data_IF_987544122329
#
_entry.id   IF_987544122329
#
_cell.length_a   1.000
_cell.length_b   1.000
_cell.length_c   1.000
_cell.angle_alpha   90.00
_cell.angle_beta   90.00
_cell.angle_gamma   90.00
#
_symmetry.space_group_name_H-M   'P 1'
#
loop_
_entity.id
_entity.type
_entity.pdbx_description
1 polymer ?
#
# COMPACT_ATOMS: atom_id res chain seq x y z
N UNK A 6 26.97 5.53 6.15
CA UNK A 6 27.08 6.10 4.80
C UNK A 6 26.01 7.17 4.52
N UNK A 7 26.44 8.42 4.45
CA UNK A 7 25.59 9.53 3.99
C UNK A 7 26.37 10.30 2.93
N UNK A 8 25.80 11.37 2.40
CA UNK A 8 26.50 12.18 1.40
C UNK A 8 26.38 13.68 1.68
N UNK A 9 27.49 14.41 1.53
CA UNK A 9 27.60 15.81 1.97
C UNK A 9 27.19 16.86 0.92
N UNK A 10 26.68 17.99 1.39
CA UNK A 10 26.09 18.98 0.49
C UNK A 10 24.79 18.46 -0.15
N UNK A 11 23.71 18.50 0.64
CA UNK A 11 22.42 17.90 0.27
C UNK A 11 21.32 18.93 -0.01
N UNK A 12 20.46 18.60 -0.96
CA UNK A 12 19.50 19.56 -1.48
C UNK A 12 18.06 19.03 -1.43
N UNK A 13 17.17 19.87 -0.91
CA UNK A 13 15.78 19.49 -0.58
C UNK A 13 14.74 20.29 -1.41
N UNK A 14 14.15 19.62 -2.40
CA UNK A 14 13.51 20.27 -3.54
C UNK A 14 11.97 20.17 -3.65
N UNK A 15 11.37 20.95 -4.59
CA UNK A 15 9.93 21.14 -4.80
C UNK A 15 9.08 19.88 -4.93
N UNK A 16 9.71 18.74 -5.19
CA UNK A 16 8.96 17.49 -5.28
C UNK A 16 8.38 17.11 -3.92
N UNK A 17 9.18 17.28 -2.88
CA UNK A 17 8.79 16.95 -1.52
C UNK A 17 7.97 18.06 -0.86
N UNK A 18 7.85 19.19 -1.56
CA UNK A 18 7.26 20.41 -0.98
C UNK A 18 5.90 20.15 -0.35
N UNK A 19 5.59 20.88 0.75
CA UNK A 19 4.37 20.77 1.53
C UNK A 19 3.15 21.36 0.84
N UNK A 20 2.01 20.68 0.98
CA UNK A 20 0.78 21.13 0.35
C UNK A 20 0.20 22.27 1.14
N UNK A 21 -0.19 23.33 0.44
CA UNK A 21 -0.78 24.49 1.10
C UNK A 21 -2.32 24.40 1.18
N UNK A 22 -2.91 25.31 1.94
CA UNK A 22 -4.34 25.31 2.15
C UNK A 22 -5.06 25.71 0.87
N UNK A 23 -4.31 26.35 -0.04
CA UNK A 23 -4.88 26.79 -1.31
C UNK A 23 -4.68 25.75 -2.41
N UNK A 24 -4.50 24.49 -2.02
CA UNK A 24 -4.29 23.44 -2.99
C UNK A 24 -5.12 22.19 -2.71
N UNK A 25 -5.35 21.91 -1.42
CA UNK A 25 -6.16 20.76 -1.02
C UNK A 25 -7.42 20.61 -1.90
N UNK A 26 -7.78 19.37 -2.23
CA UNK A 26 -8.95 19.11 -3.09
C UNK A 26 -9.62 17.75 -2.84
N UNK A 27 -9.26 17.09 -1.74
CA UNK A 27 -9.80 15.76 -1.43
C UNK A 27 -10.73 15.77 -0.21
N UNK A 28 -12.03 15.95 -0.45
CA UNK A 28 -13.01 15.86 0.62
C UNK A 28 -13.37 14.42 0.89
N UNK A 29 -13.64 14.08 2.16
CA UNK A 29 -13.82 12.69 2.64
C UNK A 29 -14.68 11.79 1.74
N UNK A 30 -15.45 12.36 0.83
CA UNK A 30 -16.17 11.56 -0.15
C UNK A 30 -15.21 11.14 -1.26
N UNK A 31 -14.47 12.12 -1.76
CA UNK A 31 -13.53 11.91 -2.85
C UNK A 31 -12.31 11.09 -2.40
N UNK A 32 -12.00 11.14 -1.10
CA UNK A 32 -10.98 10.26 -0.49
C UNK A 32 -11.55 8.88 -0.18
N UNK A 33 -12.89 8.79 -0.13
CA UNK A 33 -13.58 7.52 0.05
C UNK A 33 -13.67 6.80 -1.29
N UNK A 34 -13.46 7.54 -2.36
CA UNK A 34 -13.45 7.00 -3.71
C UNK A 34 -12.07 6.38 -4.05
N UNK A 35 -11.01 6.99 -3.53
CA UNK A 35 -9.65 6.46 -3.71
C UNK A 35 -9.40 5.29 -2.75
N UNK A 36 -10.42 4.87 -2.03
CA UNK A 36 -10.28 3.74 -1.15
C UNK A 36 -11.13 2.57 -1.60
N UNK A 37 -12.13 2.90 -2.41
CA UNK A 37 -12.90 1.91 -3.14
C UNK A 37 -12.01 1.32 -4.25
N UNK A 38 -11.52 2.17 -5.13
CA UNK A 38 -10.67 1.73 -6.23
C UNK A 38 -9.30 1.29 -5.70
N UNK A 39 -9.19 1.16 -4.38
CA UNK A 39 -7.94 0.80 -3.73
C UNK A 39 -8.06 -0.50 -2.96
N UNK A 40 -9.29 -0.94 -2.76
CA UNK A 40 -9.55 -2.26 -2.19
C UNK A 40 -9.56 -3.26 -3.35
N UNK A 41 -9.39 -2.74 -4.57
CA UNK A 41 -9.44 -3.53 -5.80
C UNK A 41 -8.06 -3.78 -6.44
N UNK A 42 -7.37 -4.84 -5.99
CA UNK A 42 -6.09 -5.22 -6.57
C UNK A 42 -5.85 -6.69 -6.32
N UNK A 43 -5.17 -7.32 -7.26
CA UNK A 43 -4.99 -8.78 -7.23
C UNK A 43 -4.37 -9.35 -5.95
N UNK A 44 -3.77 -8.50 -5.14
CA UNK A 44 -3.16 -8.95 -3.89
C UNK A 44 -4.23 -9.56 -2.99
N UNK A 45 -5.47 -9.14 -3.23
CA UNK A 45 -6.61 -9.47 -2.38
C UNK A 45 -7.41 -10.69 -2.84
N UNK A 46 -7.67 -10.79 -4.14
CA UNK A 46 -8.19 -12.03 -4.73
C UNK A 46 -7.51 -13.18 -4.03
N UNK A 47 -6.19 -13.22 -4.20
CA UNK A 47 -5.36 -14.37 -3.86
C UNK A 47 -5.29 -14.65 -2.37
N UNK A 48 -5.12 -13.59 -1.57
CA UNK A 48 -5.07 -13.75 -0.13
C UNK A 48 -6.34 -14.45 0.37
N UNK A 49 -7.48 -14.01 -0.14
CA UNK A 49 -8.77 -14.57 0.27
C UNK A 49 -9.01 -15.93 -0.38
N UNK A 50 -8.25 -16.21 -1.44
CA UNK A 50 -8.32 -17.53 -2.07
C UNK A 50 -7.78 -18.59 -1.15
N UNK A 51 -6.48 -18.50 -0.90
CA UNK A 51 -5.76 -19.53 -0.14
C UNK A 51 -6.25 -19.70 1.30
N UNK A 52 -6.89 -18.67 1.84
CA UNK A 52 -7.50 -18.78 3.16
C UNK A 52 -8.45 -19.97 3.23
N UNK A 53 -9.20 -20.20 2.15
CA UNK A 53 -10.23 -21.25 2.11
C UNK A 53 -9.67 -22.61 2.47
N UNK A 54 -8.37 -22.65 2.71
CA UNK A 54 -7.71 -23.88 3.13
C UNK A 54 -8.06 -24.15 4.57
N UNK A 55 -8.00 -23.12 5.39
CA UNK A 55 -8.19 -23.29 6.83
C UNK A 55 -9.57 -22.84 7.34
N UNK A 56 -10.26 -22.00 6.56
CA UNK A 56 -11.55 -21.45 6.99
C UNK A 56 -12.57 -21.41 5.86
N UNK A 57 -13.86 -21.39 6.22
CA UNK A 57 -14.89 -21.27 5.20
C UNK A 57 -15.05 -19.84 4.67
N UNK A 58 -15.77 -19.71 3.55
CA UNK A 58 -15.82 -18.48 2.78
C UNK A 58 -16.50 -17.31 3.50
N UNK A 59 -17.14 -17.58 4.63
CA UNK A 59 -17.71 -16.50 5.42
C UNK A 59 -16.66 -16.02 6.42
N UNK A 60 -15.94 -16.97 7.01
CA UNK A 60 -14.87 -16.67 7.95
C UNK A 60 -13.90 -15.67 7.36
N UNK A 61 -13.66 -15.81 6.06
CA UNK A 61 -12.76 -14.92 5.35
C UNK A 61 -13.42 -13.57 5.08
N UNK A 62 -14.75 -13.57 5.00
CA UNK A 62 -15.47 -12.30 4.88
C UNK A 62 -15.50 -11.59 6.24
N UNK A 63 -15.32 -12.36 7.31
CA UNK A 63 -15.21 -11.81 8.66
C UNK A 63 -13.80 -11.31 8.95
N UNK A 64 -12.81 -12.08 8.51
CA UNK A 64 -11.42 -11.65 8.58
C UNK A 64 -11.13 -10.48 7.64
N UNK A 65 -11.78 -10.46 6.48
CA UNK A 65 -11.66 -9.36 5.51
C UNK A 65 -12.02 -8.03 6.18
N UNK A 66 -13.29 -7.88 6.53
CA UNK A 66 -13.75 -6.67 7.20
C UNK A 66 -13.02 -6.46 8.52
N UNK A 67 -12.39 -7.52 9.03
CA UNK A 67 -11.61 -7.47 10.28
C UNK A 67 -10.23 -6.84 10.06
N UNK A 68 -9.58 -7.22 8.98
CA UNK A 68 -8.33 -6.58 8.60
C UNK A 68 -8.56 -5.08 8.43
N UNK A 69 -9.31 -4.72 7.41
CA UNK A 69 -9.65 -3.33 7.14
C UNK A 69 -10.07 -2.55 8.37
N UNK A 70 -10.70 -3.23 9.33
CA UNK A 70 -11.11 -2.60 10.58
C UNK A 70 -9.89 -2.13 11.37
N UNK A 71 -8.97 -3.04 11.66
CA UNK A 71 -7.75 -2.67 12.38
C UNK A 71 -6.95 -1.69 11.54
N UNK A 72 -7.24 -1.69 10.24
CA UNK A 72 -6.51 -0.90 9.26
C UNK A 72 -6.96 0.56 9.25
N UNK A 73 -8.23 0.79 9.54
CA UNK A 73 -8.75 2.14 9.68
C UNK A 73 -8.36 2.71 11.05
N UNK A 74 -8.22 1.81 12.03
CA UNK A 74 -7.73 2.17 13.37
C UNK A 74 -6.28 2.71 13.32
N UNK A 75 -5.45 2.15 12.46
CA UNK A 75 -4.11 2.70 12.29
C UNK A 75 -4.16 3.90 11.36
N UNK A 76 -5.07 3.87 10.39
CA UNK A 76 -5.25 4.97 9.46
C UNK A 76 -5.52 6.25 10.23
N UNK A 77 -6.48 6.21 11.14
CA UNK A 77 -6.82 7.36 11.95
C UNK A 77 -5.57 8.09 12.41
N UNK A 78 -4.81 7.45 13.29
CA UNK A 78 -3.64 8.06 13.88
C UNK A 78 -2.63 8.55 12.83
N UNK A 79 -2.24 7.68 11.91
CA UNK A 79 -1.19 8.00 10.93
C UNK A 79 -1.55 9.16 10.00
N UNK A 80 -2.72 9.09 9.37
CA UNK A 80 -3.17 10.13 8.45
C UNK A 80 -3.00 11.53 9.03
N UNK A 81 -3.21 11.67 10.34
CA UNK A 81 -3.31 12.96 11.02
C UNK A 81 -2.19 13.95 10.71
N UNK A 82 -0.95 13.50 10.89
CA UNK A 82 0.21 14.34 10.59
C UNK A 82 0.02 14.97 9.22
N UNK A 83 -0.11 14.12 8.21
CA UNK A 83 -0.20 14.57 6.82
C UNK A 83 -1.34 15.54 6.56
N UNK A 84 -2.55 15.22 7.02
CA UNK A 84 -3.68 16.11 6.76
C UNK A 84 -3.39 17.48 7.36
N UNK A 85 -3.13 17.49 8.66
CA UNK A 85 -2.93 18.74 9.39
C UNK A 85 -2.02 19.67 8.62
N UNK A 86 -0.88 19.14 8.20
CA UNK A 86 0.19 19.97 7.67
C UNK A 86 0.35 19.90 6.15
N UNK A 87 0.31 18.69 5.58
CA UNK A 87 0.44 18.53 4.15
C UNK A 87 1.86 18.17 3.74
N UNK A 88 2.19 16.89 3.87
CA UNK A 88 3.54 16.41 3.65
C UNK A 88 3.60 15.03 2.99
N UNK A 89 4.69 14.74 2.28
CA UNK A 89 4.95 13.42 1.71
C UNK A 89 5.10 12.39 2.81
N UNK A 90 5.12 11.11 2.44
CA UNK A 90 5.60 10.13 3.39
C UNK A 90 7.10 10.27 3.41
N UNK A 91 7.66 10.70 2.28
CA UNK A 91 9.11 10.89 2.16
C UNK A 91 9.54 11.96 3.13
N UNK A 92 8.60 12.84 3.47
CA UNK A 92 8.87 14.00 4.31
C UNK A 92 8.65 13.73 5.81
N UNK A 93 7.56 13.04 6.12
CA UNK A 93 7.25 12.74 7.51
C UNK A 93 8.11 11.60 8.08
N UNK A 94 8.70 10.81 7.20
CA UNK A 94 9.56 9.70 7.63
C UNK A 94 10.74 10.22 8.45
N UNK A 95 10.92 11.53 8.41
CA UNK A 95 12.08 12.15 9.00
C UNK A 95 11.90 12.50 10.47
N UNK A 96 10.78 12.10 11.05
CA UNK A 96 10.53 12.43 12.45
C UNK A 96 11.21 11.46 13.40
N UNK A 97 10.78 10.20 13.39
CA UNK A 97 11.43 9.22 14.25
C UNK A 97 12.85 8.91 13.78
N UNK A 98 13.07 8.90 12.48
CA UNK A 98 14.40 8.69 11.92
C UNK A 98 14.95 10.02 11.43
N UNK A 99 16.25 10.06 11.15
CA UNK A 99 16.91 11.30 10.74
C UNK A 99 16.47 11.84 9.40
N UNK A 100 17.05 12.98 9.01
CA UNK A 100 16.72 13.61 7.74
C UNK A 100 17.62 13.06 6.66
N UNK A 101 18.64 12.29 7.06
CA UNK A 101 19.47 11.55 6.12
C UNK A 101 19.30 10.08 6.42
N UNK A 102 18.74 9.79 7.59
CA UNK A 102 18.49 8.42 8.02
C UNK A 102 17.02 8.04 7.98
N UNK A 103 16.20 8.90 7.41
CA UNK A 103 14.80 8.58 7.20
C UNK A 103 14.70 7.70 5.97
N UNK A 104 15.83 7.52 5.31
CA UNK A 104 15.84 6.76 4.07
C UNK A 104 15.85 5.25 4.30
N UNK A 105 16.02 4.82 5.55
CA UNK A 105 16.03 3.39 5.86
C UNK A 105 14.66 2.78 5.56
N UNK A 106 13.58 3.39 6.07
CA UNK A 106 12.26 2.88 5.67
C UNK A 106 11.87 3.40 4.30
N UNK A 107 12.15 4.66 4.00
CA UNK A 107 11.79 5.23 2.69
C UNK A 107 12.29 4.36 1.54
N UNK A 108 13.30 3.53 1.81
CA UNK A 108 13.83 2.61 0.81
C UNK A 108 13.25 1.20 0.95
N UNK A 109 13.36 0.62 2.15
CA UNK A 109 12.74 -0.68 2.45
C UNK A 109 11.30 -0.71 1.95
N UNK A 110 10.68 0.47 1.87
CA UNK A 110 9.28 0.62 1.53
C UNK A 110 9.06 0.98 0.06
N UNK A 111 10.08 1.54 -0.58
CA UNK A 111 10.00 1.75 -2.02
C UNK A 111 10.41 0.47 -2.75
N UNK A 112 10.77 -0.56 -1.99
CA UNK A 112 11.10 -1.88 -2.55
C UNK A 112 9.87 -2.77 -2.58
N UNK A 113 8.83 -2.39 -1.84
CA UNK A 113 7.54 -3.06 -1.91
C UNK A 113 6.84 -2.71 -3.22
N UNK A 114 6.67 -1.41 -3.47
CA UNK A 114 6.01 -0.97 -4.69
C UNK A 114 6.62 -1.56 -5.97
N UNK A 115 7.89 -1.95 -5.92
CA UNK A 115 8.52 -2.64 -7.05
C UNK A 115 8.07 -4.10 -7.08
N UNK A 116 8.14 -4.76 -5.94
CA UNK A 116 7.64 -6.13 -5.80
C UNK A 116 6.21 -6.24 -6.32
N UNK A 117 5.37 -5.25 -6.01
CA UNK A 117 3.98 -5.26 -6.48
C UNK A 117 3.88 -4.79 -7.92
N UNK A 118 5.04 -4.51 -8.53
CA UNK A 118 5.07 -4.25 -9.97
C UNK A 118 5.51 -5.49 -10.72
N UNK A 119 6.42 -6.26 -10.13
CA UNK A 119 6.78 -7.54 -10.69
C UNK A 119 5.52 -8.36 -10.68
N UNK A 120 4.97 -8.53 -9.48
CA UNK A 120 3.76 -9.32 -9.29
C UNK A 120 2.58 -8.83 -10.11
N UNK A 121 2.67 -7.61 -10.64
CA UNK A 121 1.54 -7.08 -11.39
C UNK A 121 1.73 -7.19 -12.90
N UNK A 122 2.97 -6.98 -13.37
CA UNK A 122 3.27 -7.15 -14.79
C UNK A 122 3.12 -8.62 -15.14
N UNK A 123 3.24 -9.45 -14.12
CA UNK A 123 3.14 -10.91 -14.22
C UNK A 123 1.76 -11.39 -14.64
N UNK A 124 0.74 -10.57 -14.37
CA UNK A 124 -0.63 -10.83 -14.84
C UNK A 124 -0.86 -10.16 -16.19
N UNK A 125 -0.10 -9.11 -16.46
CA UNK A 125 -0.06 -8.54 -17.80
C UNK A 125 0.32 -9.63 -18.77
N UNK A 126 1.24 -10.51 -18.34
CA UNK A 126 1.67 -11.66 -19.14
C UNK A 126 0.58 -12.71 -19.22
N UNK A 127 0.22 -13.28 -18.06
CA UNK A 127 -0.86 -14.25 -18.02
C UNK A 127 -2.03 -13.81 -18.88
N UNK A 128 -2.21 -12.50 -19.01
CA UNK A 128 -3.34 -11.94 -19.75
C UNK A 128 -3.01 -11.64 -21.21
N UNK A 129 -1.75 -11.30 -21.48
CA UNK A 129 -1.32 -11.12 -22.86
C UNK A 129 -1.11 -12.48 -23.50
N UNK A 130 -0.82 -13.47 -22.66
CA UNK A 130 -0.45 -14.80 -23.13
C UNK A 130 -1.65 -15.75 -23.21
N UNK A 131 -2.65 -15.47 -22.39
CA UNK A 131 -3.87 -16.26 -22.40
C UNK A 131 -4.71 -15.87 -23.60
N UNK A 132 -4.60 -14.60 -24.02
CA UNK A 132 -5.34 -14.12 -25.18
C UNK A 132 -4.69 -14.53 -26.49
N UNK A 133 -3.41 -14.90 -26.42
CA UNK A 133 -2.67 -15.31 -27.61
C UNK A 133 -2.43 -16.82 -27.68
N UNK A 134 -2.65 -17.51 -26.57
CA UNK A 134 -2.56 -18.97 -26.58
C UNK A 134 -3.95 -19.56 -26.83
N UNK A 135 -4.97 -18.80 -26.45
CA UNK A 135 -6.34 -19.08 -26.86
C UNK A 135 -6.60 -18.45 -28.21
N UNK A 136 -5.53 -18.24 -28.98
CA UNK A 136 -5.66 -17.67 -30.32
C UNK A 136 -4.65 -18.31 -31.26
N UNK A 137 -3.66 -18.97 -30.67
CA UNK A 137 -2.58 -19.55 -31.46
C UNK A 137 -1.97 -20.70 -30.70
N UNK A 138 -2.59 -21.03 -29.55
CA UNK A 138 -2.16 -22.17 -28.76
C UNK A 138 -0.71 -22.14 -28.30
N UNK A 139 0.01 -21.09 -28.66
CA UNK A 139 1.41 -20.95 -28.26
C UNK A 139 1.49 -20.14 -26.97
N UNK A 140 2.44 -20.50 -26.12
CA UNK A 140 2.52 -19.89 -24.80
C UNK A 140 3.94 -19.47 -24.46
N UNK A 141 4.10 -18.18 -24.16
CA UNK A 141 5.39 -17.64 -23.77
C UNK A 141 5.32 -16.70 -22.57
N UNK A 142 5.19 -17.28 -21.38
CA UNK A 142 5.11 -16.53 -20.14
C UNK A 142 6.14 -15.40 -20.07
N UNK A 143 7.45 -15.74 -20.17
CA UNK A 143 8.54 -14.78 -19.96
C UNK A 143 8.78 -13.77 -21.10
N UNK A 144 8.39 -14.08 -22.32
CA UNK A 144 8.46 -13.09 -23.38
C UNK A 144 7.52 -11.94 -23.04
N UNK A 145 6.30 -12.29 -22.67
CA UNK A 145 5.28 -11.29 -22.30
C UNK A 145 5.66 -10.52 -21.06
N UNK A 146 6.28 -11.20 -20.10
CA UNK A 146 6.77 -10.55 -18.88
C UNK A 146 7.75 -9.44 -19.22
N UNK A 147 8.45 -9.61 -20.34
CA UNK A 147 9.43 -8.66 -20.79
C UNK A 147 8.86 -7.63 -21.78
N UNK A 148 7.94 -8.05 -22.64
CA UNK A 148 7.26 -7.10 -23.52
C UNK A 148 6.46 -6.09 -22.72
N UNK A 149 5.90 -6.54 -21.59
CA UNK A 149 5.12 -5.70 -20.70
C UNK A 149 6.05 -4.86 -19.83
N UNK A 150 7.17 -5.44 -19.45
CA UNK A 150 8.19 -4.74 -18.69
C UNK A 150 8.97 -3.76 -19.56
N UNK A 151 8.53 -3.60 -20.80
CA UNK A 151 9.11 -2.62 -21.70
C UNK A 151 8.08 -1.54 -21.99
N UNK A 152 6.87 -1.95 -22.32
CA UNK A 152 5.76 -1.04 -22.60
C UNK A 152 5.63 0.02 -21.51
N UNK A 153 5.50 -0.44 -20.27
CA UNK A 153 5.39 0.45 -19.11
C UNK A 153 6.43 1.56 -19.17
N UNK A 154 7.70 1.16 -19.26
CA UNK A 154 8.81 2.09 -19.23
C UNK A 154 8.68 3.21 -20.28
N UNK A 155 8.04 2.92 -21.40
CA UNK A 155 7.89 3.92 -22.46
C UNK A 155 6.74 4.89 -22.19
N UNK A 156 5.58 4.35 -21.82
CA UNK A 156 4.41 5.16 -21.53
C UNK A 156 4.58 5.89 -20.20
N UNK A 157 5.73 5.66 -19.57
CA UNK A 157 6.07 6.32 -18.31
C UNK A 157 6.47 7.77 -18.54
N UNK A 158 7.29 7.99 -19.57
CA UNK A 158 7.79 9.31 -19.88
C UNK A 158 6.74 10.11 -20.65
N UNK A 159 6.01 9.44 -21.52
CA UNK A 159 5.08 10.12 -22.41
C UNK A 159 3.68 9.50 -22.38
N UNK A 160 3.03 9.54 -21.23
CA UNK A 160 1.69 9.00 -21.08
C UNK A 160 0.60 9.98 -21.49
N UNK A 161 -0.41 9.49 -22.20
CA UNK A 161 -1.53 10.31 -22.64
C UNK A 161 -2.80 9.96 -21.85
N UNK A 162 -3.78 10.86 -21.87
CA UNK A 162 -5.00 10.73 -21.07
C UNK A 162 -5.69 9.35 -21.20
N UNK A 163 -5.46 8.68 -22.32
CA UNK A 163 -6.09 7.39 -22.62
C UNK A 163 -5.83 6.33 -21.56
N UNK A 164 -4.69 6.43 -20.90
CA UNK A 164 -4.40 5.58 -19.76
C UNK A 164 -5.14 6.15 -18.55
N UNK A 165 -4.99 7.46 -18.36
CA UNK A 165 -5.62 8.19 -17.25
C UNK A 165 -7.11 7.85 -17.15
N UNK A 166 -7.80 7.92 -18.28
CA UNK A 166 -9.19 7.51 -18.33
C UNK A 166 -9.34 6.16 -17.65
N UNK A 167 -8.46 5.25 -18.02
CA UNK A 167 -8.53 3.87 -17.55
C UNK A 167 -8.32 3.74 -16.06
N UNK A 168 -7.70 4.74 -15.44
CA UNK A 168 -7.42 4.69 -14.01
C UNK A 168 -8.68 4.44 -13.20
N UNK A 169 -9.47 5.50 -12.98
CA UNK A 169 -10.63 5.40 -12.10
C UNK A 169 -11.63 4.34 -12.54
N UNK A 170 -11.81 4.18 -13.84
CA UNK A 170 -12.80 3.22 -14.37
C UNK A 170 -12.36 1.78 -14.24
N UNK A 171 -11.07 1.56 -14.07
CA UNK A 171 -10.53 0.22 -14.03
C UNK A 171 -11.03 -0.58 -12.81
N UNK A 172 -10.82 -0.06 -11.61
CA UNK A 172 -11.19 -0.80 -10.40
C UNK A 172 -12.63 -1.31 -10.41
N UNK A 173 -13.59 -0.43 -10.83
CA UNK A 173 -15.02 -0.73 -10.95
C UNK A 173 -15.34 -1.71 -12.09
N UNK A 174 -14.71 -1.50 -13.24
CA UNK A 174 -14.87 -2.36 -14.41
C UNK A 174 -14.56 -3.82 -14.08
N UNK A 175 -13.54 -4.00 -13.25
CA UNK A 175 -13.12 -5.31 -12.76
C UNK A 175 -13.99 -5.80 -11.58
N UNK A 176 -14.49 -4.87 -10.77
CA UNK A 176 -15.39 -5.26 -9.70
C UNK A 176 -16.73 -5.72 -10.28
N UNK A 177 -17.06 -5.18 -11.45
CA UNK A 177 -18.27 -5.54 -12.18
C UNK A 177 -18.15 -6.93 -12.80
N UNK A 178 -17.05 -7.12 -13.52
CA UNK A 178 -16.71 -8.39 -14.13
C UNK A 178 -16.48 -9.43 -13.05
N UNK A 179 -15.82 -9.01 -11.96
CA UNK A 179 -15.46 -9.88 -10.86
C UNK A 179 -16.62 -10.45 -10.05
N UNK A 180 -17.81 -9.88 -10.23
CA UNK A 180 -19.04 -10.37 -9.59
C UNK A 180 -19.88 -11.18 -10.57
N UNK A 181 -19.94 -10.67 -11.79
CA UNK A 181 -20.65 -11.29 -12.91
C UNK A 181 -20.31 -12.77 -13.09
N UNK A 182 -19.03 -13.04 -12.96
CA UNK A 182 -18.51 -14.39 -12.98
C UNK A 182 -19.11 -15.15 -11.82
N UNK A 183 -19.09 -14.53 -10.63
CA UNK A 183 -19.69 -15.17 -9.46
C UNK A 183 -21.17 -15.54 -9.70
N UNK A 184 -21.87 -14.76 -10.51
CA UNK A 184 -23.14 -15.24 -11.07
C UNK A 184 -22.81 -16.49 -11.85
N UNK A 185 -22.07 -16.32 -12.95
CA UNK A 185 -21.58 -17.44 -13.77
C UNK A 185 -21.13 -18.70 -13.01
N UNK A 186 -20.25 -18.55 -12.02
CA UNK A 186 -19.81 -19.72 -11.28
C UNK A 186 -20.91 -20.31 -10.38
N UNK A 187 -21.63 -19.49 -9.61
CA UNK A 187 -22.74 -20.00 -8.79
C UNK A 187 -23.88 -20.56 -9.65
N UNK A 188 -23.79 -20.36 -10.95
CA UNK A 188 -24.84 -20.77 -11.87
C UNK A 188 -24.51 -22.09 -12.57
N UNK A 189 -23.22 -22.31 -12.74
CA UNK A 189 -22.72 -23.52 -13.38
C UNK A 189 -22.28 -24.56 -12.34
N UNK A 190 -21.63 -24.13 -11.25
CA UNK A 190 -21.33 -25.08 -10.18
C UNK A 190 -22.61 -25.38 -9.41
N UNK A 191 -23.71 -24.78 -9.87
CA UNK A 191 -25.07 -25.02 -9.35
C UNK A 191 -25.15 -24.90 -7.83
N UNK A 192 -24.47 -23.89 -7.28
CA UNK A 192 -24.47 -23.66 -5.84
C UNK A 192 -25.05 -22.28 -5.52
N UNK A 193 -25.75 -22.17 -4.39
CA UNK A 193 -26.29 -20.89 -3.94
C UNK A 193 -25.35 -20.22 -2.97
N UNK A 194 -25.27 -18.90 -3.02
CA UNK A 194 -24.40 -18.11 -2.15
C UNK A 194 -24.39 -18.69 -0.74
N UNK A 195 -25.51 -19.33 -0.37
CA UNK A 195 -25.71 -19.88 0.95
C UNK A 195 -24.98 -21.19 1.18
N UNK A 196 -24.96 -22.03 0.14
CA UNK A 196 -24.14 -23.23 0.19
C UNK A 196 -22.66 -22.83 0.12
N UNK A 197 -22.34 -21.89 -0.79
CA UNK A 197 -20.96 -21.46 -1.06
C UNK A 197 -20.29 -20.76 0.12
N UNK A 198 -21.08 -20.05 0.90
CA UNK A 198 -20.56 -19.30 2.04
C UNK A 198 -20.14 -20.23 3.17
N UNK A 199 -19.80 -21.48 2.84
CA UNK A 199 -19.42 -22.46 3.86
C UNK A 199 -18.65 -23.66 3.32
N UNK A 200 -17.87 -23.46 2.27
CA UNK A 200 -17.24 -24.58 1.57
C UNK A 200 -15.73 -24.68 1.78
N UNK A 201 -15.16 -23.75 2.54
CA UNK A 201 -13.75 -23.84 2.86
C UNK A 201 -13.54 -24.57 4.17
N UNK A 202 -12.29 -24.64 4.61
CA UNK A 202 -11.98 -25.24 5.91
C UNK A 202 -11.88 -26.74 5.85
N UNK A 203 -11.42 -27.27 4.72
CA UNK A 203 -11.15 -28.69 4.62
C UNK A 203 -9.66 -28.96 4.82
N UNK A 204 -9.09 -28.22 5.77
CA UNK A 204 -7.69 -28.38 6.18
C UNK A 204 -7.32 -27.37 7.25
N UNK A 205 -8.13 -27.28 8.32
CA UNK A 205 -7.88 -26.31 9.39
C UNK A 205 -6.48 -26.46 9.93
N UNK A 206 -6.00 -25.42 10.61
CA UNK A 206 -4.66 -25.39 11.15
C UNK A 206 -4.23 -23.97 11.45
N UNK A 207 -4.26 -23.12 10.42
CA UNK A 207 -3.94 -21.72 10.63
C UNK A 207 -4.91 -21.09 11.61
N UNK A 208 -4.39 -20.26 12.53
CA UNK A 208 -5.19 -19.51 13.51
C UNK A 208 -5.91 -18.33 12.86
N UNK A 209 -7.08 -17.97 13.36
CA UNK A 209 -7.78 -16.83 12.80
C UNK A 209 -7.01 -15.57 13.13
N UNK A 210 -6.31 -15.60 14.26
CA UNK A 210 -5.43 -14.50 14.65
C UNK A 210 -4.47 -14.16 13.52
N UNK A 211 -3.98 -15.19 12.84
CA UNK A 211 -3.07 -15.03 11.72
C UNK A 211 -3.84 -14.69 10.45
N UNK A 212 -5.12 -15.09 10.42
CA UNK A 212 -6.00 -14.83 9.29
C UNK A 212 -6.37 -13.35 9.15
N UNK A 213 -6.27 -12.61 10.26
CA UNK A 213 -6.57 -11.18 10.23
C UNK A 213 -5.31 -10.34 9.96
N UNK A 214 -4.15 -10.83 10.42
CA UNK A 214 -2.90 -10.15 10.17
C UNK A 214 -2.66 -10.11 8.67
N UNK A 215 -3.08 -11.16 8.00
CA UNK A 215 -2.97 -11.26 6.54
C UNK A 215 -3.50 -10.00 5.86
N UNK A 216 -4.80 -9.77 5.97
CA UNK A 216 -5.40 -8.61 5.34
C UNK A 216 -4.86 -7.30 5.94
N UNK A 217 -4.40 -7.38 7.17
CA UNK A 217 -3.67 -6.29 7.76
C UNK A 217 -2.44 -6.03 6.89
N UNK A 218 -1.48 -6.96 6.95
CA UNK A 218 -0.20 -6.79 6.27
C UNK A 218 -0.29 -6.56 4.78
N UNK A 219 -1.49 -6.68 4.22
CA UNK A 219 -1.69 -6.38 2.82
C UNK A 219 -1.80 -4.88 2.65
N UNK A 220 -2.42 -4.24 3.63
CA UNK A 220 -2.63 -2.81 3.60
C UNK A 220 -1.47 -2.02 4.21
N UNK A 221 -0.79 -2.61 5.19
CA UNK A 221 0.29 -1.95 5.91
C UNK A 221 1.09 -0.94 5.06
N UNK A 222 1.51 -1.37 3.87
CA UNK A 222 2.29 -0.51 2.98
C UNK A 222 1.54 0.79 2.65
N UNK A 223 0.28 0.65 2.25
CA UNK A 223 -0.58 1.80 1.93
C UNK A 223 -0.89 2.65 3.17
N UNK A 224 -1.06 1.99 4.32
CA UNK A 224 -1.43 2.70 5.55
C UNK A 224 -0.29 3.52 6.17
N UNK A 225 0.85 2.89 6.40
CA UNK A 225 2.00 3.60 6.94
C UNK A 225 2.31 4.84 6.10
N UNK A 226 2.14 4.73 4.79
CA UNK A 226 2.42 5.86 3.91
C UNK A 226 1.19 6.42 3.20
N UNK A 227 0.13 6.76 3.95
CA UNK A 227 -1.02 7.43 3.36
C UNK A 227 -0.68 8.89 3.12
N UNK A 228 0.32 9.36 3.88
CA UNK A 228 0.79 10.74 3.82
C UNK A 228 0.76 11.28 2.39
N UNK A 229 0.92 10.37 1.43
CA UNK A 229 1.12 10.71 0.03
C UNK A 229 -0.16 11.13 -0.72
N UNK A 230 -1.32 10.58 -0.34
CA UNK A 230 -2.61 11.10 -0.85
C UNK A 230 -3.30 12.04 0.16
N UNK A 231 -3.11 11.74 1.44
CA UNK A 231 -3.72 12.52 2.53
C UNK A 231 -3.36 14.00 2.43
N UNK A 232 -2.15 14.28 1.97
CA UNK A 232 -1.68 15.64 1.79
C UNK A 232 -2.37 16.34 0.61
N UNK A 233 -3.68 16.15 0.50
CA UNK A 233 -4.49 16.94 -0.42
C UNK A 233 -5.92 16.94 0.08
N UNK A 234 -6.06 16.76 1.39
CA UNK A 234 -7.38 16.74 2.03
C UNK A 234 -7.73 18.10 2.60
N UNK A 235 -8.89 18.62 2.19
CA UNK A 235 -9.43 19.84 2.76
C UNK A 235 -9.27 19.79 4.28
N UNK A 236 -8.42 20.66 4.83
CA UNK A 236 -8.33 20.79 6.28
C UNK A 236 -8.47 22.26 6.65
N UNK A 237 -8.95 22.52 7.87
CA UNK A 237 -9.22 23.88 8.31
C UNK A 237 -8.06 24.45 9.12
N UNK A 238 -7.45 25.53 8.62
CA UNK A 238 -6.35 26.19 9.33
C UNK A 238 -6.86 26.77 10.66
N UNK A 239 -8.15 27.09 10.69
CA UNK A 239 -8.75 27.73 11.86
C UNK A 239 -9.72 26.83 12.61
N UNK A 240 -9.29 25.60 12.89
CA UNK A 240 -10.06 24.69 13.73
C UNK A 240 -9.19 24.29 14.91
N UNK A 241 -9.79 23.74 15.95
CA UNK A 241 -9.09 23.53 17.22
C UNK A 241 -8.74 22.08 17.54
N UNK A 242 -8.70 21.76 18.83
CA UNK A 242 -8.47 20.39 19.27
C UNK A 242 -9.72 19.58 18.94
N UNK A 243 -10.83 20.29 18.75
CA UNK A 243 -12.12 19.68 18.42
C UNK A 243 -12.34 19.63 16.91
N UNK A 244 -12.39 20.80 16.27
CA UNK A 244 -12.62 20.89 14.84
C UNK A 244 -11.64 20.08 14.01
N UNK A 245 -10.48 19.77 14.59
CA UNK A 245 -9.44 19.04 13.87
C UNK A 245 -9.39 17.56 14.30
N UNK A 246 -9.97 17.25 15.46
CA UNK A 246 -10.11 15.86 15.87
C UNK A 246 -11.43 15.30 15.32
N UNK A 247 -12.30 16.19 14.85
CA UNK A 247 -13.55 15.78 14.21
C UNK A 247 -13.36 15.53 12.72
N UNK A 248 -12.47 16.30 12.11
CA UNK A 248 -12.12 16.07 10.71
C UNK A 248 -11.21 14.86 10.57
N UNK A 249 -10.52 14.51 11.65
CA UNK A 249 -9.68 13.30 11.70
C UNK A 249 -10.54 12.06 11.58
N UNK A 250 -11.59 12.01 12.40
CA UNK A 250 -12.47 10.85 12.40
C UNK A 250 -13.46 10.92 11.22
N UNK A 251 -13.71 12.12 10.72
CA UNK A 251 -14.58 12.31 9.55
C UNK A 251 -13.95 11.64 8.33
N UNK A 252 -12.63 11.77 8.21
CA UNK A 252 -11.89 11.10 7.16
C UNK A 252 -11.66 9.66 7.53
N UNK A 253 -11.18 9.44 8.76
CA UNK A 253 -10.84 8.09 9.22
C UNK A 253 -11.97 7.10 9.02
N UNK A 254 -13.21 7.58 8.91
CA UNK A 254 -14.34 6.73 8.55
C UNK A 254 -14.80 6.95 7.10
N UNK A 255 -14.41 8.09 6.53
CA UNK A 255 -14.60 8.31 5.10
C UNK A 255 -13.82 7.27 4.30
N UNK A 256 -12.80 6.71 4.96
CA UNK A 256 -11.97 5.69 4.34
C UNK A 256 -12.51 4.29 4.58
N UNK A 257 -13.02 4.03 5.79
CA UNK A 257 -13.58 2.73 6.12
C UNK A 257 -14.87 2.39 5.33
N UNK A 258 -15.44 3.38 4.66
CA UNK A 258 -16.65 3.17 3.87
C UNK A 258 -16.31 3.10 2.39
N UNK A 259 -15.02 2.91 2.12
CA UNK A 259 -14.54 2.71 0.77
C UNK A 259 -13.76 1.42 0.65
N UNK A 260 -13.00 1.10 1.69
CA UNK A 260 -12.13 -0.07 1.66
C UNK A 260 -12.80 -1.36 2.12
N UNK A 261 -13.67 -1.28 3.12
CA UNK A 261 -14.34 -2.49 3.64
C UNK A 261 -15.58 -2.91 2.86
N UNK A 262 -16.26 -1.95 2.22
CA UNK A 262 -17.31 -2.36 1.28
C UNK A 262 -16.69 -3.10 0.11
N UNK A 263 -15.85 -2.41 -0.64
CA UNK A 263 -15.28 -2.98 -1.86
C UNK A 263 -14.45 -4.24 -1.61
N UNK A 264 -13.60 -4.24 -0.58
CA UNK A 264 -12.67 -5.35 -0.36
C UNK A 264 -13.23 -6.48 0.50
N UNK A 265 -14.55 -6.53 0.62
CA UNK A 265 -15.21 -7.70 1.16
C UNK A 265 -15.82 -8.44 -0.04
N UNK A 266 -15.84 -7.74 -1.16
CA UNK A 266 -16.31 -8.28 -2.42
C UNK A 266 -15.21 -8.99 -3.21
N UNK A 267 -14.03 -8.38 -3.31
CA UNK A 267 -12.91 -9.05 -3.95
C UNK A 267 -12.39 -10.14 -3.02
N UNK A 268 -12.62 -9.96 -1.73
CA UNK A 268 -12.30 -11.01 -0.79
C UNK A 268 -13.16 -12.22 -1.07
N UNK A 269 -14.45 -11.97 -1.33
CA UNK A 269 -15.37 -13.06 -1.64
C UNK A 269 -15.07 -13.65 -3.00
N UNK A 270 -15.34 -12.89 -4.06
CA UNK A 270 -15.24 -13.44 -5.41
C UNK A 270 -13.92 -14.16 -5.62
N UNK A 271 -12.96 -13.90 -4.73
CA UNK A 271 -11.67 -14.57 -4.77
C UNK A 271 -11.61 -15.87 -4.00
N UNK A 272 -12.41 -15.99 -2.95
CA UNK A 272 -12.54 -17.24 -2.21
C UNK A 272 -13.58 -18.11 -2.88
N UNK A 273 -14.33 -17.51 -3.82
CA UNK A 273 -15.36 -18.20 -4.59
C UNK A 273 -14.76 -18.85 -5.81
N UNK A 274 -13.82 -18.14 -6.43
CA UNK A 274 -13.10 -18.70 -7.55
C UNK A 274 -12.20 -19.84 -7.08
N UNK A 275 -11.89 -19.89 -5.79
CA UNK A 275 -11.06 -20.97 -5.26
C UNK A 275 -11.87 -22.22 -4.88
N UNK A 276 -12.80 -22.08 -3.95
CA UNK A 276 -13.62 -23.21 -3.50
C UNK A 276 -14.77 -23.44 -4.47
N UNK A 277 -14.66 -22.87 -5.66
CA UNK A 277 -15.67 -23.06 -6.70
C UNK A 277 -15.05 -23.29 -8.09
N UNK A 278 -13.80 -22.88 -8.28
CA UNK A 278 -13.06 -23.24 -9.49
C UNK A 278 -11.88 -24.14 -9.14
N UNK A 279 -11.03 -23.64 -8.25
CA UNK A 279 -9.78 -24.28 -7.89
C UNK A 279 -8.59 -23.34 -8.09
N UNK A 280 -8.86 -22.19 -8.69
CA UNK A 280 -7.82 -21.24 -9.08
C UNK A 280 -7.86 -19.92 -8.30
N UNK A 281 -6.84 -19.66 -7.47
CA UNK A 281 -6.67 -18.35 -6.85
C UNK A 281 -6.20 -17.37 -7.92
N UNK A 282 -5.58 -17.91 -8.96
CA UNK A 282 -5.09 -17.12 -10.06
C UNK A 282 -6.22 -16.50 -10.86
N UNK A 283 -6.37 -15.18 -10.73
CA UNK A 283 -7.43 -14.44 -11.41
C UNK A 283 -7.49 -14.78 -12.89
N UNK A 284 -6.51 -14.30 -13.64
CA UNK A 284 -6.44 -14.51 -15.07
C UNK A 284 -6.84 -15.93 -15.51
N UNK A 285 -6.44 -16.92 -14.72
CA UNK A 285 -6.72 -18.31 -15.05
C UNK A 285 -8.17 -18.69 -14.74
N UNK A 286 -8.61 -18.41 -13.51
CA UNK A 286 -10.00 -18.67 -13.15
C UNK A 286 -10.96 -17.80 -13.98
N UNK A 287 -10.42 -16.80 -14.68
CA UNK A 287 -11.21 -15.91 -15.56
C UNK A 287 -11.43 -16.52 -16.93
N UNK A 288 -10.33 -16.82 -17.60
CA UNK A 288 -10.40 -17.46 -18.90
C UNK A 288 -11.22 -18.71 -18.72
N UNK A 289 -10.98 -19.40 -17.61
CA UNK A 289 -11.62 -20.67 -17.35
C UNK A 289 -13.13 -20.58 -17.10
N UNK A 290 -13.58 -19.51 -16.45
CA UNK A 290 -15.01 -19.35 -16.17
C UNK A 290 -15.79 -18.74 -17.34
N UNK A 291 -15.29 -17.64 -17.89
CA UNK A 291 -15.97 -16.94 -18.99
C UNK A 291 -15.72 -17.55 -20.36
N UNK A 292 -14.62 -18.29 -20.51
CA UNK A 292 -14.34 -19.01 -21.74
C UNK A 292 -14.96 -20.39 -21.73
N UNK A 293 -15.41 -20.82 -20.55
CA UNK A 293 -16.23 -22.01 -20.41
C UNK A 293 -17.66 -21.58 -20.54
N UNK A 294 -17.85 -20.47 -21.27
CA UNK A 294 -19.16 -19.93 -21.59
C UNK A 294 -19.10 -19.06 -22.86
N UNK A 295 -17.98 -18.37 -23.04
CA UNK A 295 -17.79 -17.51 -24.20
C UNK A 295 -16.32 -17.16 -24.36
N UNK A 296 -15.66 -17.78 -25.33
CA UNK A 296 -14.27 -17.45 -25.64
C UNK A 296 -14.15 -16.26 -26.62
N UNK A 297 -15.29 -15.74 -27.12
CA UNK A 297 -15.26 -14.39 -27.67
C UNK A 297 -15.16 -13.35 -26.54
N UNK A 298 -15.50 -13.77 -25.33
CA UNK A 298 -15.45 -12.91 -24.16
C UNK A 298 -14.27 -13.19 -23.22
N UNK A 299 -13.97 -14.47 -22.98
CA UNK A 299 -12.81 -14.84 -22.16
C UNK A 299 -11.55 -14.17 -22.68
N UNK A 300 -11.60 -13.69 -23.92
CA UNK A 300 -10.54 -12.90 -24.53
C UNK A 300 -10.75 -11.40 -24.28
N UNK A 301 -12.01 -10.99 -24.18
CA UNK A 301 -12.35 -9.62 -23.78
C UNK A 301 -12.21 -9.43 -22.26
N UNK A 302 -12.23 -10.54 -21.52
CA UNK A 302 -12.01 -10.51 -20.07
C UNK A 302 -10.52 -10.51 -19.74
N UNK A 303 -9.71 -10.99 -20.69
CA UNK A 303 -8.26 -10.95 -20.56
C UNK A 303 -7.65 -9.78 -21.34
N UNK A 304 -8.49 -9.09 -22.12
CA UNK A 304 -8.09 -7.82 -22.76
C UNK A 304 -8.32 -6.69 -21.75
N UNK A 305 -9.10 -7.01 -20.72
CA UNK A 305 -9.35 -6.08 -19.65
C UNK A 305 -8.25 -6.14 -18.62
N UNK A 306 -8.11 -7.30 -17.99
CA UNK A 306 -7.06 -7.46 -17.00
C UNK A 306 -5.74 -6.92 -17.53
N UNK A 307 -5.57 -6.98 -18.85
CA UNK A 307 -4.35 -6.52 -19.51
C UNK A 307 -4.30 -5.01 -19.61
N UNK A 308 -5.41 -4.43 -20.04
CA UNK A 308 -5.51 -2.97 -20.17
C UNK A 308 -5.62 -2.25 -18.82
N UNK A 309 -6.32 -2.85 -17.86
CA UNK A 309 -6.50 -2.24 -16.55
C UNK A 309 -5.24 -2.38 -15.68
N UNK A 310 -4.43 -3.40 -15.97
CA UNK A 310 -3.13 -3.55 -15.34
C UNK A 310 -2.19 -2.53 -15.98
N UNK A 311 -2.41 -2.27 -17.26
CA UNK A 311 -1.52 -1.44 -18.04
C UNK A 311 -1.77 0.06 -17.80
N UNK A 312 -2.64 0.37 -16.84
CA UNK A 312 -2.81 1.76 -16.41
C UNK A 312 -2.68 1.91 -14.90
N UNK A 313 -3.11 0.88 -14.18
CA UNK A 313 -2.95 0.88 -12.74
C UNK A 313 -1.46 0.85 -12.46
N UNK A 314 -0.87 -0.31 -12.74
CA UNK A 314 0.50 -0.61 -12.42
C UNK A 314 1.46 0.58 -12.25
N UNK A 315 1.82 1.25 -13.36
CA UNK A 315 2.85 2.30 -13.29
C UNK A 315 2.56 3.25 -12.15
N UNK A 316 1.42 3.91 -12.23
CA UNK A 316 1.03 4.89 -11.23
C UNK A 316 1.49 4.49 -9.82
N UNK A 317 1.06 3.32 -9.36
CA UNK A 317 1.16 2.98 -7.94
C UNK A 317 2.37 2.13 -7.56
N UNK A 318 3.16 1.73 -8.54
CA UNK A 318 4.26 0.81 -8.28
C UNK A 318 5.62 1.22 -8.84
N UNK A 319 5.62 1.98 -9.93
CA UNK A 319 6.87 2.32 -10.60
C UNK A 319 7.31 3.76 -10.37
N UNK A 320 6.36 4.69 -10.22
CA UNK A 320 6.70 6.09 -10.06
C UNK A 320 7.57 6.39 -8.83
N UNK A 321 7.22 5.80 -7.69
CA UNK A 321 7.91 6.10 -6.43
C UNK A 321 9.36 5.63 -6.36
N UNK A 322 9.62 4.34 -6.60
CA UNK A 322 11.01 3.88 -6.65
C UNK A 322 11.82 4.65 -7.70
N UNK A 323 11.13 5.26 -8.67
CA UNK A 323 11.80 6.04 -9.70
C UNK A 323 12.35 7.34 -9.14
N UNK A 324 11.49 8.06 -8.42
CA UNK A 324 11.85 9.36 -7.87
C UNK A 324 12.73 9.25 -6.63
N UNK A 325 12.85 8.03 -6.10
CA UNK A 325 13.75 7.77 -4.98
C UNK A 325 15.17 7.47 -5.48
N UNK A 326 15.29 7.06 -6.74
CA UNK A 326 16.61 6.82 -7.32
C UNK A 326 17.29 8.12 -7.74
N UNK A 327 16.50 9.09 -8.22
CA UNK A 327 17.06 10.40 -8.56
C UNK A 327 17.28 11.24 -7.31
N UNK A 328 16.67 10.82 -6.20
CA UNK A 328 16.80 11.52 -4.93
C UNK A 328 17.98 10.98 -4.12
N UNK A 329 18.02 9.66 -3.93
CA UNK A 329 19.08 9.02 -3.14
C UNK A 329 20.39 8.80 -3.92
N UNK A 330 20.32 8.80 -5.26
CA UNK A 330 21.52 8.68 -6.09
C UNK A 330 21.42 9.63 -7.26
N UNK A 331 21.65 10.92 -6.99
CA UNK A 331 21.32 12.05 -7.86
C UNK A 331 22.11 12.03 -9.16
N UNK A 332 23.43 11.96 -9.06
CA UNK A 332 24.30 12.03 -10.22
C UNK A 332 24.41 10.69 -10.94
N UNK A 333 23.53 9.76 -10.61
CA UNK A 333 23.66 8.37 -11.07
C UNK A 333 22.61 7.93 -12.10
N UNK A 334 21.34 8.28 -11.86
CA UNK A 334 20.25 7.87 -12.73
C UNK A 334 19.54 9.10 -13.31
N UNK A 335 18.82 8.92 -14.41
CA UNK A 335 17.94 9.97 -14.91
C UNK A 335 16.53 9.64 -14.49
N UNK A 336 15.56 10.48 -14.86
CA UNK A 336 14.16 10.09 -14.76
C UNK A 336 13.96 9.01 -15.79
N UNK A 337 14.87 8.97 -16.76
CA UNK A 337 14.80 8.00 -17.83
C UNK A 337 15.56 6.71 -17.47
N UNK A 338 16.51 6.81 -16.55
CA UNK A 338 17.28 5.64 -16.13
C UNK A 338 16.86 5.12 -14.74
N UNK A 339 16.21 5.99 -13.96
CA UNK A 339 15.61 5.56 -12.72
C UNK A 339 14.41 4.69 -13.03
N UNK A 340 13.60 5.14 -13.98
CA UNK A 340 12.47 4.37 -14.46
C UNK A 340 12.86 2.97 -14.96
N UNK A 341 13.99 2.91 -15.67
CA UNK A 341 14.40 1.69 -16.38
C UNK A 341 15.11 0.66 -15.49
N UNK A 342 15.88 1.14 -14.51
CA UNK A 342 16.48 0.23 -13.54
C UNK A 342 15.44 -0.21 -12.51
N UNK A 343 14.38 0.59 -12.37
CA UNK A 343 13.25 0.24 -11.50
C UNK A 343 12.57 -1.02 -12.01
N UNK A 344 12.10 -0.93 -13.25
CA UNK A 344 11.56 -2.08 -13.96
C UNK A 344 12.45 -3.30 -13.72
N UNK A 345 13.66 -3.24 -14.28
CA UNK A 345 14.58 -4.36 -14.16
C UNK A 345 14.67 -4.91 -12.73
N UNK A 346 14.59 -4.03 -11.75
CA UNK A 346 14.76 -4.44 -10.35
C UNK A 346 13.59 -5.26 -9.86
N UNK A 347 12.38 -4.77 -10.12
CA UNK A 347 11.18 -5.48 -9.72
C UNK A 347 11.09 -6.83 -10.39
N UNK A 348 11.04 -6.80 -11.71
CA UNK A 348 10.98 -8.04 -12.48
C UNK A 348 11.92 -9.07 -11.82
N UNK A 349 13.17 -8.68 -11.61
CA UNK A 349 14.22 -9.61 -11.16
C UNK A 349 14.11 -10.13 -9.72
N UNK A 350 13.06 -9.76 -8.98
CA UNK A 350 12.87 -10.30 -7.64
C UNK A 350 12.20 -11.68 -7.67
N UNK A 351 11.51 -11.96 -8.78
CA UNK A 351 10.77 -13.22 -8.99
C UNK A 351 9.53 -13.34 -8.10
N UNK A 352 8.76 -12.24 -7.98
CA UNK A 352 7.66 -12.19 -7.00
C UNK A 352 6.68 -13.37 -7.08
N UNK A 353 5.99 -13.48 -8.21
CA UNK A 353 4.79 -14.30 -8.39
C UNK A 353 4.78 -15.72 -7.81
N UNK A 354 5.94 -16.36 -7.74
CA UNK A 354 5.98 -17.70 -7.16
C UNK A 354 6.04 -17.62 -5.65
N UNK A 355 6.75 -16.64 -5.13
CA UNK A 355 6.71 -16.38 -3.69
C UNK A 355 5.24 -16.34 -3.25
N UNK A 356 4.43 -15.53 -3.94
CA UNK A 356 3.00 -15.41 -3.62
C UNK A 356 2.30 -16.73 -3.82
N UNK A 357 2.01 -17.03 -5.08
CA UNK A 357 1.35 -18.26 -5.43
C UNK A 357 1.20 -19.20 -4.25
N UNK A 358 2.31 -19.74 -3.77
CA UNK A 358 2.26 -20.75 -2.72
C UNK A 358 2.06 -20.15 -1.33
N UNK A 359 3.04 -19.37 -0.88
CA UNK A 359 3.04 -18.88 0.48
C UNK A 359 2.72 -17.40 0.55
N UNK A 360 1.93 -16.90 -0.40
CA UNK A 360 1.51 -15.50 -0.33
C UNK A 360 0.97 -15.23 1.06
N UNK A 361 0.53 -16.29 1.72
CA UNK A 361 0.09 -16.24 3.10
C UNK A 361 1.25 -15.83 4.01
N UNK A 362 2.48 -15.94 3.49
CA UNK A 362 3.67 -15.66 4.28
C UNK A 362 4.41 -14.43 3.77
N UNK A 363 4.03 -13.95 2.60
CA UNK A 363 4.44 -12.61 2.17
C UNK A 363 3.47 -11.57 2.73
N UNK A 364 2.32 -12.02 3.24
CA UNK A 364 1.43 -11.11 3.96
C UNK A 364 1.49 -11.32 5.47
N UNK A 365 2.38 -12.21 5.90
CA UNK A 365 2.83 -12.20 7.29
C UNK A 365 4.26 -11.67 7.30
N UNK A 366 4.78 -11.40 6.11
CA UNK A 366 6.03 -10.66 5.95
C UNK A 366 5.76 -9.17 5.90
N UNK A 367 4.94 -8.73 4.95
CA UNK A 367 4.56 -7.33 4.85
C UNK A 367 3.64 -6.98 6.01
N UNK A 368 3.68 -7.81 7.05
CA UNK A 368 2.93 -7.55 8.29
C UNK A 368 3.81 -7.75 9.53
N UNK A 369 5.10 -7.99 9.30
CA UNK A 369 6.09 -7.95 10.36
C UNK A 369 6.74 -6.58 10.32
N UNK A 370 6.12 -5.69 9.53
CA UNK A 370 6.52 -4.30 9.41
C UNK A 370 5.58 -3.47 10.26
N UNK A 371 5.28 -3.98 11.46
CA UNK A 371 4.39 -3.32 12.38
C UNK A 371 5.08 -2.30 13.26
N UNK A 372 6.27 -2.63 13.77
CA UNK A 372 7.04 -1.66 14.56
C UNK A 372 7.22 -0.30 13.90
N UNK A 373 7.17 -0.19 12.58
CA UNK A 373 7.29 1.11 11.92
C UNK A 373 6.01 1.90 12.08
N UNK A 374 4.90 1.17 12.14
CA UNK A 374 3.63 1.81 12.42
C UNK A 374 3.63 2.35 13.84
N UNK A 375 4.08 1.52 14.79
CA UNK A 375 4.10 1.89 16.20
C UNK A 375 5.11 2.97 16.52
N UNK A 376 6.21 2.98 15.78
CA UNK A 376 7.28 3.96 15.96
C UNK A 376 6.89 5.36 15.45
N UNK A 377 6.28 5.43 14.28
CA UNK A 377 5.90 6.71 13.70
C UNK A 377 4.74 7.39 14.42
N UNK A 378 3.79 6.61 14.90
CA UNK A 378 2.64 7.15 15.60
C UNK A 378 3.06 7.60 16.99
N UNK A 379 3.82 6.76 17.67
CA UNK A 379 4.35 7.11 18.97
C UNK A 379 5.07 8.46 18.93
N UNK A 380 5.67 8.78 17.79
CA UNK A 380 6.48 9.99 17.66
C UNK A 380 5.64 11.23 17.39
N UNK A 381 4.81 11.19 16.35
CA UNK A 381 3.99 12.35 16.07
C UNK A 381 2.90 12.50 17.11
N UNK A 382 2.67 11.49 17.92
CA UNK A 382 1.60 11.57 18.90
C UNK A 382 2.07 11.65 20.35
N UNK A 383 2.90 10.70 20.77
CA UNK A 383 3.27 10.61 22.18
C UNK A 383 4.54 11.38 22.56
N UNK A 384 5.52 11.41 21.66
CA UNK A 384 6.80 12.01 21.99
C UNK A 384 6.89 13.50 21.69
N UNK A 385 6.25 13.96 20.62
CA UNK A 385 6.24 15.37 20.28
C UNK A 385 4.85 15.99 20.44
N UNK A 386 3.95 15.24 21.07
CA UNK A 386 2.56 15.66 21.25
C UNK A 386 2.08 16.60 20.15
N UNK A 387 2.16 16.14 18.91
CA UNK A 387 1.66 16.88 17.75
C UNK A 387 2.39 18.18 17.46
N UNK A 388 3.59 18.34 18.02
CA UNK A 388 4.40 19.49 17.73
C UNK A 388 5.54 19.12 16.76
N UNK A 389 5.56 19.80 15.61
CA UNK A 389 6.52 19.50 14.56
C UNK A 389 7.15 20.77 14.04
N UNK A 390 8.28 20.61 13.36
CA UNK A 390 9.05 21.74 12.88
C UNK A 390 9.13 21.76 11.38
N UNK A 391 8.28 22.54 10.73
CA UNK A 391 8.31 22.62 9.28
C UNK A 391 9.65 23.13 8.76
N UNK A 392 10.31 23.97 9.55
CA UNK A 392 11.58 24.55 9.11
C UNK A 392 12.78 23.63 9.30
N UNK A 393 12.73 22.79 10.34
CA UNK A 393 13.84 21.86 10.60
C UNK A 393 13.76 20.60 9.74
N UNK A 394 12.57 20.29 9.23
CA UNK A 394 12.40 19.12 8.38
C UNK A 394 12.90 19.40 6.96
N UNK A 395 13.36 20.62 6.74
CA UNK A 395 13.83 21.02 5.40
C UNK A 395 15.25 21.62 5.41
N UNK A 396 16.03 21.28 6.43
CA UNK A 396 17.41 21.76 6.52
C UNK A 396 18.33 20.66 7.02
N UNK A 397 19.44 20.48 6.31
CA UNK A 397 20.48 19.52 6.70
C UNK A 397 20.74 19.50 8.21
N UNK A 398 20.90 20.69 8.77
CA UNK A 398 21.16 20.82 10.21
C UNK A 398 19.92 21.36 10.91
N UNK A 399 19.08 20.44 11.36
CA UNK A 399 17.89 20.77 12.12
C UNK A 399 17.89 19.92 13.38
N UNK A 400 16.87 20.06 14.21
CA UNK A 400 16.79 19.29 15.44
C UNK A 400 16.37 17.83 15.19
N UNK A 401 16.34 17.44 13.91
CA UNK A 401 16.05 16.06 13.53
C UNK A 401 17.26 15.40 12.86
N UNK A 402 18.40 16.08 12.91
CA UNK A 402 19.63 15.54 12.33
C UNK A 402 20.27 14.51 13.26
N UNK A 403 20.01 14.64 14.56
CA UNK A 403 20.50 13.68 15.55
C UNK A 403 21.97 13.36 15.33
N UNK A 404 22.31 12.07 15.40
CA UNK A 404 23.67 11.63 15.16
C UNK A 404 24.09 11.75 13.71
N UNK A 405 24.44 12.97 13.31
CA UNK A 405 24.93 13.21 11.96
C UNK A 405 23.83 13.04 10.93
N UNK A 406 22.69 12.50 11.35
CA UNK A 406 21.52 12.39 10.49
C UNK A 406 20.67 11.14 10.66
N UNK A 407 21.24 10.12 11.28
CA UNK A 407 20.51 8.88 11.50
C UNK A 407 20.10 8.82 12.95
N UNK A 408 18.84 8.51 13.19
CA UNK A 408 18.38 8.28 14.55
C UNK A 408 18.59 6.82 14.93
N UNK A 409 19.69 6.55 15.62
CA UNK A 409 20.08 5.19 15.95
C UNK A 409 19.20 4.53 17.00
N UNK A 410 18.58 5.34 17.85
CA UNK A 410 17.72 4.79 18.90
C UNK A 410 16.31 4.49 18.39
N UNK A 411 16.00 4.98 17.18
CA UNK A 411 14.72 4.70 16.52
C UNK A 411 14.82 3.40 15.72
N UNK A 412 16.03 3.10 15.25
CA UNK A 412 16.30 1.82 14.61
C UNK A 412 16.46 0.73 15.67
N UNK A 413 16.92 1.14 16.85
CA UNK A 413 17.06 0.21 17.98
C UNK A 413 15.69 -0.21 18.48
N UNK A 414 14.81 0.77 18.70
CA UNK A 414 13.45 0.51 19.16
C UNK A 414 12.69 -0.43 18.22
N UNK A 415 12.84 -0.20 16.92
CA UNK A 415 12.28 -1.06 15.89
C UNK A 415 12.78 -2.50 16.07
N UNK A 416 14.03 -2.63 16.48
CA UNK A 416 14.68 -3.92 16.65
C UNK A 416 14.22 -4.65 17.92
N UNK A 417 14.16 -3.93 19.05
CA UNK A 417 13.61 -4.47 20.29
C UNK A 417 12.16 -4.86 20.05
N UNK A 418 11.51 -4.11 19.17
CA UNK A 418 10.10 -4.28 18.86
C UNK A 418 9.85 -5.59 18.13
N UNK A 419 10.77 -5.96 17.23
CA UNK A 419 10.63 -7.19 16.47
C UNK A 419 10.88 -8.42 17.34
N UNK A 420 11.96 -8.37 18.11
CA UNK A 420 12.36 -9.49 18.97
C UNK A 420 11.31 -9.80 20.04
N UNK A 421 10.50 -8.81 20.39
CA UNK A 421 9.44 -8.97 21.37
C UNK A 421 8.13 -9.39 20.73
N UNK A 422 8.12 -9.41 19.39
CA UNK A 422 6.97 -9.90 18.64
C UNK A 422 7.14 -11.35 18.21
N UNK A 423 8.30 -11.93 18.54
CA UNK A 423 8.53 -13.36 18.30
C UNK A 423 8.27 -14.12 19.60
N UNK A 424 7.81 -13.37 20.59
CA UNK A 424 7.37 -13.96 21.84
C UNK A 424 5.85 -14.12 21.80
N UNK A 425 5.27 -13.82 20.63
CA UNK A 425 3.83 -13.96 20.37
C UNK A 425 3.55 -14.12 18.86
N UNK A 426 3.79 -15.32 18.33
CA UNK A 426 3.83 -15.66 16.89
C UNK A 426 2.52 -15.51 16.09
N UNK A 427 1.37 -15.81 16.68
CA UNK A 427 0.11 -15.72 15.95
C UNK A 427 -0.51 -14.33 16.06
N UNK A 428 0.11 -13.49 16.87
CA UNK A 428 -0.35 -12.13 17.09
C UNK A 428 0.85 -11.19 17.03
N UNK A 429 1.76 -11.46 16.10
CA UNK A 429 2.99 -10.70 15.99
C UNK A 429 2.73 -9.21 15.73
N UNK A 430 2.16 -8.89 14.58
CA UNK A 430 1.84 -7.49 14.22
C UNK A 430 1.20 -6.71 15.35
N UNK A 431 0.27 -7.36 16.05
CA UNK A 431 -0.44 -6.70 17.15
C UNK A 431 0.52 -6.45 18.31
N UNK A 432 1.54 -7.28 18.42
CA UNK A 432 2.53 -7.19 19.50
C UNK A 432 3.86 -6.57 19.03
N UNK A 433 3.96 -6.33 17.72
CA UNK A 433 5.10 -5.61 17.19
C UNK A 433 4.79 -4.12 17.07
N UNK A 434 3.50 -3.80 17.04
CA UNK A 434 3.05 -2.41 16.96
C UNK A 434 2.84 -1.85 18.35
N UNK A 435 2.33 -2.69 19.25
CA UNK A 435 2.14 -2.31 20.65
C UNK A 435 3.48 -2.12 21.36
N UNK A 436 4.46 -2.94 20.99
CA UNK A 436 5.78 -2.91 21.62
C UNK A 436 6.63 -1.72 21.17
N UNK A 437 6.45 -1.30 19.93
CA UNK A 437 7.24 -0.22 19.37
C UNK A 437 6.67 1.15 19.70
N UNK A 438 5.39 1.19 20.03
CA UNK A 438 4.75 2.46 20.35
C UNK A 438 4.90 2.79 21.83
N UNK A 439 5.14 1.76 22.64
CA UNK A 439 5.43 1.93 24.06
C UNK A 439 6.93 2.10 24.31
N UNK A 440 7.75 1.50 23.45
CA UNK A 440 9.21 1.56 23.62
C UNK A 440 9.88 2.66 22.81
N UNK A 441 9.09 3.51 22.16
CA UNK A 441 9.67 4.64 21.43
C UNK A 441 9.63 5.91 22.26
N UNK A 442 8.73 5.95 23.24
CA UNK A 442 8.65 7.10 24.13
C UNK A 442 9.92 7.20 24.99
N UNK A 443 10.32 6.09 25.65
CA UNK A 443 11.57 6.09 26.41
C UNK A 443 12.79 6.49 25.57
N UNK A 444 12.98 5.87 24.41
CA UNK A 444 14.15 6.17 23.58
C UNK A 444 14.14 7.59 23.05
N UNK A 445 12.98 8.24 23.08
CA UNK A 445 12.89 9.63 22.66
C UNK A 445 13.04 10.60 23.83
N UNK A 446 12.86 10.08 25.05
CA UNK A 446 13.09 10.85 26.26
C UNK A 446 14.53 10.65 26.71
N UNK A 447 15.24 9.78 25.99
CA UNK A 447 16.66 9.52 26.22
C UNK A 447 17.49 10.33 25.24
N UNK A 448 16.92 10.61 24.07
CA UNK A 448 17.52 11.54 23.13
C UNK A 448 17.16 12.97 23.56
N UNK A 449 16.03 13.10 24.27
CA UNK A 449 15.64 14.37 24.87
C UNK A 449 16.79 14.90 25.72
N UNK A 450 17.85 14.10 25.79
CA UNK A 450 19.10 14.49 26.43
C UNK A 450 20.03 15.11 25.41
N UNK A 451 20.48 14.29 24.46
CA UNK A 451 21.45 14.74 23.47
C UNK A 451 20.87 15.67 22.40
N UNK A 452 19.54 15.82 22.38
CA UNK A 452 18.90 16.69 21.40
C UNK A 452 17.54 17.19 21.87
N UNK A 453 17.18 18.42 21.46
CA UNK A 453 15.87 19.02 21.73
C UNK A 453 14.80 18.33 20.90
N UNK A 454 13.59 18.20 21.45
CA UNK A 454 12.51 17.54 20.74
C UNK A 454 11.65 18.55 19.97
N UNK A 455 12.05 19.81 20.01
CA UNK A 455 11.31 20.88 19.35
C UNK A 455 12.26 22.02 19.01
N UNK A 456 11.75 23.04 18.32
CA UNK A 456 12.57 24.20 17.97
C UNK A 456 11.79 25.49 18.21
N UNK A 457 12.51 26.60 18.20
CA UNK A 457 11.87 27.91 18.36
C UNK A 457 11.71 28.62 17.04
N UNK A 458 11.90 27.88 15.94
CA UNK A 458 11.65 28.42 14.62
C UNK A 458 10.39 27.78 14.06
N UNK A 459 9.71 27.02 14.92
CA UNK A 459 8.52 26.26 14.53
C UNK A 459 7.26 27.11 14.42
N UNK A 460 7.32 28.32 14.98
CA UNK A 460 6.20 29.25 14.88
C UNK A 460 6.04 29.71 13.44
N UNK A 461 6.85 29.15 12.55
CA UNK A 461 6.78 29.48 11.13
C UNK A 461 6.07 28.39 10.33
N UNK A 462 5.58 27.38 11.02
CA UNK A 462 4.82 26.32 10.35
C UNK A 462 3.73 26.90 9.47
N UNK A 463 3.01 27.89 10.00
CA UNK A 463 1.94 28.54 9.24
C UNK A 463 2.46 29.38 8.08
N UNK A 464 3.76 29.64 8.07
CA UNK A 464 4.38 30.41 7.00
C UNK A 464 4.58 29.54 5.75
N UNK A 465 4.52 28.22 5.93
CA UNK A 465 4.75 27.27 4.84
C UNK A 465 3.48 26.87 4.09
N UNK A 466 2.32 27.05 4.73
CA UNK A 466 1.06 26.53 4.20
C UNK A 466 0.11 27.62 3.70
N UNK A 467 0.25 28.82 4.25
CA UNK A 467 -0.59 29.93 3.82
C UNK A 467 -0.02 30.62 2.59
N UNK A 468 -0.83 30.71 1.53
CA UNK A 468 -0.48 31.17 0.18
C UNK A 468 0.41 32.42 0.14
N UNK A 469 1.43 32.38 -0.72
CA UNK A 469 2.33 33.52 -0.92
C UNK A 469 2.32 33.98 -2.37
N UNK A 470 1.70 35.13 -2.62
CA UNK A 470 1.59 35.66 -3.97
C UNK A 470 2.88 36.30 -4.43
#
# INVERSE_FOLDING_TARGET
>A
XNSTPIEEARSLLNPSNAPTRYAERSVGPFSLAAIWFAMAIQVAIFIAAGQMTSSFQVWQVIVAIAAGCTIAVILLFFTQSAAIRWGINFTVAARMPFGIRGSLIPITLKALLSLFWFGFQTWLGALALDEITRLLTGFTNLPLWIVIFGAIQVVTTFYGITFIRWMNVFASPVLLAMGVYMVYLMLDGADVSLGEVMSMGGENPGMPFSTAIMIFVGGWIAVVVSIHDIVKECKVDPNASREGQTKADARYATAQWLGMVPASIIFGFIGAASMVLVGEWNPVIAITEVVGGVSIPMAILFQVFVLLATWSTNPAANLLSPAYTLCSTFPRVFTFKTGVIVSAVVGLLMMPWQFAGVLNTFLNLLASALGPLAGIMISDYFLVRRRRISLHDLYRTKGIYTYWRGVNWVALAVYAVALAVSFLTPDLMFVTGLIAALLLHIPAMRWVAKTFPLFSEAESRNEDYLRPIGPVAPADESATANTKEQNQPAGGRGSHHHHHH
#
